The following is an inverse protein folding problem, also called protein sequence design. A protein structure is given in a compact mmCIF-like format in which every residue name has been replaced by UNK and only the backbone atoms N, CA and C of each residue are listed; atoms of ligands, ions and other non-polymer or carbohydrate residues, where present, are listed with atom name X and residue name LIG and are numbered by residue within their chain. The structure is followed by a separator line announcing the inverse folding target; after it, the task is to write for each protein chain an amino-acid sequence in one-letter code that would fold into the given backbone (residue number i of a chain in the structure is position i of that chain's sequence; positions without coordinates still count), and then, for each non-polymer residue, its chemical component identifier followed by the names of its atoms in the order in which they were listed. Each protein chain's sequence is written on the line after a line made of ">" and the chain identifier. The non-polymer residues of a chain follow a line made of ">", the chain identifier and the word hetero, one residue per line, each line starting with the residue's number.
data_IF_392034140611
#
_entry.id   IF_392034140611
#
_cell.length_a   1.000
_cell.length_b   1.000
_cell.length_c   1.000
_cell.angle_alpha   90.00
_cell.angle_beta   90.00
_cell.angle_gamma   90.00
#
_symmetry.space_group_name_H-M   'P 1'
#
loop_
_entity.id
_entity.type
_entity.pdbx_description
1 polymer ?
#
# COMPACT_ATOMS: atom_id res chain seq x y z
N UNK A 1 10.16 4.50 -34.89
CA UNK A 1 10.03 5.34 -33.62
C UNK A 1 11.10 5.12 -32.60
N UNK A 2 11.34 6.16 -31.91
CA UNK A 2 12.02 5.78 -30.58
C UNK A 2 11.18 6.08 -29.47
N UNK A 3 10.69 4.77 -29.14
CA UNK A 3 10.17 5.12 -27.71
C UNK A 3 10.85 5.58 -26.97
N UNK A 4 10.39 6.93 -26.30
CA UNK A 4 10.80 8.17 -25.40
C UNK A 4 10.88 6.94 -24.00
N UNK A 5 11.34 6.55 -23.42
CA UNK A 5 11.29 5.88 -22.01
C UNK A 5 10.77 6.87 -21.31
N UNK A 6 10.01 7.39 -20.06
CA UNK A 6 9.18 8.13 -19.39
C UNK A 6 10.63 7.93 -18.28
N UNK A 7 10.85 9.36 -18.41
CA UNK A 7 11.77 10.20 -16.75
C UNK A 7 11.31 9.44 -15.64
N UNK A 8 11.99 8.50 -15.14
CA UNK A 8 10.88 7.85 -13.97
C UNK A 8 12.25 8.50 -12.51
N UNK A 9 11.93 9.42 -11.67
CA UNK A 9 13.03 9.81 -10.31
C UNK A 9 12.55 8.41 -9.44
N UNK A 10 14.11 7.90 -8.84
CA UNK A 10 13.68 7.05 -7.71
C UNK A 10 14.09 7.34 -6.52
N UNK A 11 12.47 7.45 -5.59
CA UNK A 11 12.53 7.56 -4.14
C UNK A 11 13.05 6.53 -3.46
N UNK A 12 13.43 6.91 -2.16
CA UNK A 12 13.79 6.06 -1.15
C UNK A 12 11.80 6.54 -0.06
N UNK A 13 11.66 5.19 -0.01
CA UNK A 13 10.59 5.25 0.77
C UNK A 13 10.72 4.47 2.38
N UNK A 14 9.78 4.74 3.28
CA UNK A 14 9.65 3.97 4.52
C UNK A 14 8.37 3.97 5.24
N UNK A 15 7.94 2.71 5.02
CA UNK A 15 6.81 2.18 5.03
C UNK A 15 6.68 1.64 6.90
N UNK A 16 5.76 2.49 7.80
CA UNK A 16 5.50 2.58 8.98
C UNK A 16 6.87 3.36 9.46
N UNK A 17 7.68 4.31 9.45
CA UNK A 17 8.50 4.91 9.93
C UNK A 17 8.95 4.66 11.51
N UNK A 18 10.18 4.24 11.90
CA UNK A 18 10.10 4.39 13.06
C UNK A 18 9.87 2.83 13.66
N UNK A 19 9.65 1.87 13.03
CA UNK A 19 9.56 0.18 13.00
C UNK A 19 10.30 -0.40 11.69
N UNK A 20 10.88 -0.97 12.35
CA UNK A 20 11.62 -2.43 11.94
C UNK A 20 11.57 -3.98 11.62
N UNK A 21 11.46 -4.59 11.38
CA UNK A 21 10.23 -4.41 10.09
C UNK A 21 9.30 -3.87 10.39
N UNK A 22 8.74 -3.58 9.01
CA UNK A 22 7.33 -3.11 8.92
C UNK A 22 6.11 -3.98 8.98
N UNK A 23 5.45 -3.79 10.06
CA UNK A 23 4.55 -4.85 10.37
C UNK A 23 3.11 -4.49 10.06
N UNK A 24 2.58 -4.64 9.12
CA UNK A 24 1.10 -4.68 8.68
C UNK A 24 -0.16 -5.67 9.26
N UNK A 25 -0.59 -5.38 10.07
CA UNK A 25 -2.22 -6.55 10.67
C UNK A 25 -3.30 -5.84 9.48
N UNK A 26 -3.21 -7.08 8.92
CA UNK A 26 -4.76 -7.35 8.09
C UNK A 26 -6.13 -7.37 8.48
N UNK A 27 -6.06 -7.19 10.02
CA UNK A 27 -7.48 -6.97 10.81
C UNK A 27 -7.26 -5.55 11.06
N UNK A 28 -6.50 -4.23 10.80
CA UNK A 28 -6.12 -3.10 11.15
C UNK A 28 -7.36 -2.32 10.64
N UNK A 29 -8.57 -1.65 10.77
CA UNK A 29 -8.77 -0.59 10.55
C UNK A 29 -8.54 0.96 10.57
N UNK A 30 -7.32 0.96 10.82
CA UNK A 30 -7.03 1.97 11.14
C UNK A 30 -6.07 2.84 10.37
N UNK A 31 -4.94 3.38 10.14
CA UNK A 31 -3.79 3.81 8.73
C UNK A 31 -2.40 3.36 9.04
N UNK A 32 -2.43 3.43 7.67
CA UNK A 32 -0.54 3.12 7.74
C UNK A 32 0.28 4.25 7.28
N UNK A 33 0.80 4.54 8.14
CA UNK A 33 1.69 5.74 7.83
C UNK A 33 2.55 5.35 6.77
N UNK A 34 3.18 5.58 6.07
CA UNK A 34 4.53 5.91 4.78
C UNK A 34 4.72 7.60 4.55
N UNK A 35 6.63 7.35 4.98
CA UNK A 35 7.16 8.42 4.29
C UNK A 35 7.99 8.16 2.72
N UNK A 36 8.01 8.91 2.25
CA UNK A 36 8.56 9.54 1.29
C UNK A 36 10.17 10.41 1.96
N UNK A 37 11.49 9.78 1.99
CA UNK A 37 12.24 10.22 2.34
C UNK A 37 13.35 11.58 1.76
N UNK A 38 13.60 12.75 2.45
CA UNK A 38 14.13 13.43 1.73
C UNK A 38 15.59 13.23 1.59
N UNK A 39 16.43 14.07 1.46
CA UNK A 39 18.00 14.09 1.30
C UNK A 39 18.84 15.18 0.82
N UNK A 40 19.76 15.61 0.55
CA UNK A 40 20.50 16.79 -0.18
C UNK A 40 20.45 16.77 -1.43
N UNK A 41 20.24 15.74 -2.02
CA UNK A 41 19.79 15.09 -2.91
C UNK A 41 18.15 15.39 -3.59
N UNK A 42 17.43 15.68 -3.01
CA UNK A 42 15.94 15.44 -3.00
C UNK A 42 14.94 16.12 -2.39
N UNK A 43 14.41 17.10 -2.80
CA UNK A 43 14.02 18.13 -2.05
C UNK A 43 12.24 17.78 -2.19
N UNK A 44 11.55 16.79 -1.44
CA UNK A 44 10.17 16.60 -1.05
C UNK A 44 8.53 17.10 -1.56
N UNK A 45 9.52 18.77 -1.31
CA UNK A 45 8.74 19.75 -1.29
C UNK A 45 8.21 19.97 -3.35
N UNK A 46 9.17 19.27 -4.03
CA UNK A 46 8.90 18.54 -5.19
C UNK A 46 7.70 17.94 -5.49
N UNK A 47 7.27 17.19 -4.86
CA UNK A 47 5.93 15.61 -4.97
C UNK A 47 4.90 16.49 -5.35
N UNK A 48 3.69 16.40 -5.58
CA UNK A 48 2.63 16.56 -5.97
C UNK A 48 1.74 15.19 -5.11
N UNK A 49 1.27 15.80 -3.73
CA UNK A 49 1.32 15.12 -2.79
C UNK A 49 -0.21 14.43 -3.23
N UNK A 50 -0.90 15.12 -4.17
CA UNK A 50 -1.87 14.34 -4.26
C UNK A 50 -2.28 13.26 -5.49
N UNK A 51 -0.89 13.08 -6.09
CA UNK A 51 -1.04 12.42 -7.41
C UNK A 51 0.11 10.93 -6.40
N UNK A 52 0.04 10.79 -5.29
CA UNK A 52 0.94 9.88 -4.90
C UNK A 52 -0.40 8.61 -4.47
N UNK A 53 -0.10 7.58 -5.07
CA UNK A 53 -0.68 6.24 -4.94
C UNK A 53 0.37 5.16 -3.90
N UNK A 54 0.28 4.38 -3.08
CA UNK A 54 0.67 3.07 -2.39
C UNK A 54 0.24 1.83 -3.16
N UNK A 55 1.01 1.48 -3.62
CA UNK A 55 -0.04 -0.18 -3.97
C UNK A 55 -0.90 0.01 -4.93
N UNK A 56 -1.13 0.97 -5.45
CA UNK A 56 -2.58 2.11 -6.33
C UNK A 56 -3.94 2.17 -5.34
N UNK A 57 -3.39 2.17 -4.08
CA UNK A 57 -4.29 3.40 -3.20
C UNK A 57 -3.64 4.46 -3.03
N UNK A 58 -4.68 5.47 -3.10
CA UNK A 58 -4.38 6.91 -3.52
C UNK A 58 -4.09 7.17 -1.59
N UNK A 59 -3.33 8.03 -1.33
CA UNK A 59 -2.81 9.00 -0.38
C UNK A 59 -4.38 9.40 0.35
N UNK A 60 -4.51 9.71 1.88
CA UNK A 60 -5.80 10.37 2.32
C UNK A 60 -5.60 11.41 3.00
N UNK A 61 -3.92 11.70 3.50
CA UNK A 61 -3.80 13.21 3.78
C UNK A 61 -2.17 13.24 3.86
N UNK A 62 -0.85 14.62 3.79
CA UNK A 62 0.35 14.52 3.47
C UNK A 62 0.71 15.49 4.97
N UNK A 63 1.63 15.41 5.48
CA UNK A 63 2.44 16.22 6.13
C UNK A 63 4.08 16.23 6.04
N UNK A 64 4.53 17.31 6.72
CA UNK A 64 5.99 17.48 6.48
C UNK A 64 6.38 17.61 7.81
N UNK A 65 7.24 16.36 7.53
CA UNK A 65 7.83 15.88 9.18
C UNK A 65 9.51 15.10 8.60
N UNK A 66 10.69 14.75 9.69
CA UNK A 66 11.61 14.64 9.55
C UNK A 66 11.26 13.15 10.72
N UNK A 67 11.14 12.05 9.75
CA UNK A 67 10.65 10.58 10.57
C UNK A 67 11.41 9.73 10.20
N UNK A 68 12.65 9.70 9.49
CA UNK A 68 13.39 8.66 8.79
C UNK A 68 14.38 9.33 8.18
N UNK A 69 15.60 8.69 7.16
CA UNK A 69 16.60 8.74 6.32
C UNK A 69 16.75 7.73 5.19
N UNK A 70 17.42 8.14 4.59
CA UNK A 70 17.58 6.85 3.33
C UNK A 70 18.51 5.85 3.49
N UNK A 71 18.44 4.94 3.69
CA UNK A 71 19.13 3.56 4.03
C UNK A 71 20.26 2.90 2.48
N UNK A 72 21.26 2.54 2.79
CA UNK A 72 22.35 2.57 2.16
C UNK A 72 22.07 1.53 0.96
N UNK A 73 21.38 0.52 1.50
CA UNK A 73 21.48 -0.66 0.49
C UNK A 73 19.74 -1.18 0.57
N UNK A 74 19.20 -0.71 -0.47
CA UNK A 74 17.70 -0.28 -1.27
C UNK A 74 17.27 -1.72 -1.93
N UNK A 75 18.36 -3.04 -1.37
CA UNK A 75 18.29 -4.08 -1.99
C UNK A 75 17.40 -5.67 -1.31
N UNK A 76 17.07 -4.98 0.15
CA UNK A 76 16.68 -6.13 1.04
C UNK A 76 16.24 -6.12 2.21
N UNK A 77 14.97 -5.08 1.91
CA UNK A 77 14.03 -4.96 2.97
C UNK A 77 14.49 -4.08 3.98
N UNK A 78 15.43 -3.51 3.92
CA UNK A 78 16.19 -3.10 5.12
C UNK A 78 15.89 -1.72 5.31
N UNK A 79 15.67 -1.64 6.44
CA UNK A 79 14.91 -0.65 7.11
C UNK A 79 15.49 0.16 8.53
N UNK A 80 15.28 1.40 8.82
CA UNK A 80 15.49 2.30 10.15
C UNK A 80 14.96 2.11 11.23
N UNK A 81 14.88 2.01 12.57
CA UNK A 81 14.10 2.89 13.72
C UNK A 81 14.38 4.05 14.00
N UNK A 82 15.30 5.04 13.57
CA UNK A 82 16.15 6.08 13.50
C UNK A 82 14.38 7.01 13.19
N UNK A 83 14.71 7.86 13.78
CA UNK A 83 13.67 8.74 14.26
C UNK A 83 13.94 10.44 13.04
N UNK A 84 14.95 10.36 12.29
CA UNK A 84 14.97 11.86 11.69
C UNK A 84 16.52 11.82 11.01
N UNK A 85 16.64 12.50 9.95
CA UNK A 85 18.12 12.72 9.89
C UNK A 85 18.41 13.99 9.45
N UNK A 86 17.78 14.89 9.79
CA UNK A 86 17.78 16.61 9.49
C UNK A 86 17.08 17.20 7.92
N UNK A 87 17.10 15.49 7.21
CA UNK A 87 16.20 16.31 5.80
C UNK A 87 14.62 16.02 6.46
N UNK A 88 13.86 17.02 5.70
CA UNK A 88 12.15 16.90 5.61
C UNK A 88 11.64 15.76 4.93
N UNK A 89 10.79 15.04 5.36
CA UNK A 89 10.13 13.81 4.22
C UNK A 89 9.00 14.12 4.14
N UNK A 90 7.99 13.69 3.14
CA UNK A 90 6.48 13.73 2.92
C UNK A 90 5.93 12.45 3.46
N UNK A 91 5.21 12.89 4.62
CA UNK A 91 4.76 11.60 5.71
C UNK A 91 3.31 11.71 4.57
N UNK A 92 2.84 10.34 4.54
CA UNK A 92 1.29 10.14 3.81
C UNK A 92 0.78 9.37 4.71
N UNK A 93 -0.52 9.28 4.61
CA UNK A 93 -1.51 8.14 5.97
C UNK A 93 -2.26 7.09 4.60
N UNK A 94 -2.63 5.86 4.48
CA UNK A 94 -2.96 5.37 3.80
C UNK A 94 -4.15 4.53 4.90
N UNK A 95 -5.67 4.32 3.95
CA UNK A 95 -6.74 3.06 5.07
C UNK A 95 -5.70 1.82 4.80
N UNK A 96 -5.47 1.29 6.15
CA UNK A 96 -4.55 -0.12 6.04
C UNK A 96 -5.78 -1.38 5.23
N UNK A 97 -7.06 -0.87 5.88
CA UNK A 97 -7.73 -2.02 4.38
C UNK A 97 -7.95 -1.91 3.42
N UNK A 98 -7.64 -1.05 2.47
CA UNK A 98 -7.69 -0.63 1.25
C UNK A 98 -5.93 -1.05 0.70
N UNK A 99 -4.80 -1.31 1.65
CA UNK A 99 -3.59 -1.81 1.44
C UNK A 99 -3.93 -3.02 0.85
N UNK A 100 -4.07 -3.76 2.38
CA UNK A 100 -4.63 -5.39 2.43
C UNK A 100 -5.18 -5.65 1.22
N UNK A 101 -6.38 -5.16 0.96
CA UNK A 101 -7.51 -5.77 -0.36
C UNK A 101 -6.19 -5.67 -1.65
N UNK A 102 -5.28 -4.79 -1.89
CA UNK A 102 -4.53 -5.25 -3.13
C UNK A 102 -3.50 -6.11 -2.55
N UNK A 103 -3.27 -6.63 -1.72
CA UNK A 103 -2.29 -7.73 -1.48
C UNK A 103 -2.24 -9.17 -2.02
N UNK A 104 -3.95 -9.60 -2.20
CA UNK A 104 -4.16 -10.76 -2.47
C UNK A 104 -4.56 -11.85 -1.07
N UNK A 105 -4.10 -12.81 -1.35
CA UNK A 105 -4.42 -13.65 -0.57
C UNK A 105 -2.72 -13.70 0.25
N UNK A 106 -3.24 -13.42 1.77
CA UNK A 106 -1.52 -13.61 2.35
C UNK A 106 -1.84 -14.40 3.73
N UNK A 107 -0.56 -14.56 4.76
CA UNK A 107 -0.23 -15.36 5.31
C UNK A 107 0.59 -14.29 6.66
N UNK A 108 0.31 -15.23 7.72
CA UNK A 108 1.43 -14.03 9.06
C UNK A 108 2.99 -14.82 8.55
N UNK A 109 3.16 -13.57 8.49
CA UNK A 109 5.09 -13.77 7.93
C UNK A 109 5.60 -13.57 6.51
N UNK A 110 4.51 -13.42 5.69
CA UNK A 110 5.18 -12.79 3.86
C UNK A 110 5.76 -11.65 4.49
N UNK A 111 6.68 -11.66 3.57
CA UNK A 111 7.13 -10.44 3.14
C UNK A 111 7.00 -10.16 1.91
N UNK A 112 5.79 -8.88 1.69
CA UNK A 112 6.02 -8.02 0.92
C UNK A 112 6.24 -6.73 0.24
N UNK A 113 6.80 -6.64 -0.76
CA UNK A 113 7.23 -5.37 -1.42
C UNK A 113 5.71 -4.60 -2.35
N UNK A 114 5.80 -3.55 -1.27
CA UNK A 114 4.68 -2.34 -1.50
C UNK A 114 5.44 -0.87 -2.59
N UNK A 115 5.05 -0.95 -3.17
CA UNK A 115 5.54 0.11 -4.78
C UNK A 115 4.35 1.82 -4.42
N UNK A 116 5.14 2.81 -4.09
CA UNK A 116 4.48 4.14 -4.13
C UNK A 116 5.06 4.79 -5.52
N UNK A 117 4.25 5.09 -6.03
CA UNK A 117 3.74 6.27 -7.47
C UNK A 117 3.55 7.18 -6.77
N UNK A 118 3.86 8.30 -7.80
CA UNK A 118 3.52 9.96 -8.06
C UNK A 118 3.89 10.41 -9.40
N UNK A 119 3.99 11.84 -9.11
CA UNK A 119 4.03 12.86 -9.82
C UNK A 119 4.86 13.85 -9.44
N UNK A 120 6.15 14.44 -9.89
CA UNK A 120 7.26 15.71 -9.42
C UNK A 120 6.04 16.54 -9.63
N UNK A 121 5.94 17.97 -9.59
CA UNK A 121 5.30 19.21 -9.62
C UNK A 121 5.57 19.93 -11.25
N UNK A 122 6.58 19.02 -11.70
CA UNK A 122 6.43 19.36 -13.24
C UNK A 122 6.70 18.13 -14.00
N UNK A 123 5.60 17.11 -13.79
CA UNK A 123 4.94 16.06 -14.11
C UNK A 123 6.08 14.69 -14.71
N UNK A 124 7.37 15.06 -13.80
CA UNK A 124 8.25 13.80 -13.95
C UNK A 124 7.77 12.52 -13.28
N UNK A 125 7.76 11.39 -13.40
CA UNK A 125 7.47 10.26 -12.21
C UNK A 125 7.90 9.99 -11.46
N UNK A 126 7.54 9.47 -10.12
CA UNK A 126 8.09 8.67 -8.98
C UNK A 126 8.12 7.49 -8.97
N UNK A 127 8.96 7.01 -8.68
CA UNK A 127 9.02 5.27 -7.93
C UNK A 127 9.51 4.79 -6.65
N UNK A 128 8.84 4.48 -5.72
CA UNK A 128 10.07 3.36 -4.64
C UNK A 128 9.23 2.45 -4.02
N UNK A 129 9.81 1.97 -3.78
CA UNK A 129 10.04 0.57 -2.99
C UNK A 129 9.92 -0.08 -1.28
N UNK A 130 8.78 -0.22 -0.85
CA UNK A 130 9.56 -0.89 0.71
C UNK A 130 8.88 -2.23 1.04
N UNK A 131 9.22 -2.83 1.47
CA UNK A 131 8.83 -4.31 2.38
C UNK A 131 8.07 -3.80 3.59
N UNK A 132 6.79 -5.04 3.97
CA UNK A 132 6.10 -4.90 4.75
C UNK A 132 5.73 -6.13 4.96
N UNK A 133 5.57 -6.58 6.97
CA UNK A 133 5.74 -8.07 7.34
C UNK A 133 4.46 -8.36 7.64
N UNK A 134 3.54 -9.31 6.77
CA UNK A 134 2.34 -10.07 7.21
C UNK A 134 1.91 -10.19 8.61
N UNK A 135 1.11 -9.35 9.28
CA UNK A 135 0.66 -10.15 10.56
C UNK A 135 -0.70 -10.55 10.86
N UNK A 136 -1.33 -11.61 10.47
CA UNK A 136 -2.70 -12.01 10.40
C UNK A 136 -2.85 -12.78 9.43
N UNK A 137 -3.91 -13.13 8.72
CA UNK A 137 -3.97 -13.91 7.38
C UNK A 137 -5.28 -13.32 6.54
N UNK A 138 -5.20 -13.07 5.90
CA UNK A 138 -6.47 -11.91 4.72
C UNK A 138 -6.56 -13.12 3.80
N UNK A 139 -7.97 -13.53 3.29
CA UNK A 139 -8.53 -14.21 1.91
C UNK A 139 -9.19 -13.53 1.17
N UNK A 140 -9.04 -12.27 0.10
CA UNK A 140 -10.02 -11.81 -0.06
C UNK A 140 -11.31 -12.84 -0.62
N UNK A 141 -13.06 -12.50 -0.05
CA UNK A 141 -13.55 -13.20 -0.44
C UNK A 141 -13.82 -12.72 -1.90
N UNK A 142 -13.86 -13.67 -2.78
CA UNK A 142 -14.56 -13.73 -3.74
C UNK A 142 -16.02 -14.45 -4.05
N UNK A 143 -16.74 -12.59 -4.46
CA UNK A 143 -18.29 -12.61 -3.90
C UNK A 143 -18.84 -13.40 -5.36
N UNK A 144 -18.51 -13.77 -5.74
CA UNK A 144 -19.45 -15.01 -6.88
C UNK A 144 -18.53 -16.33 -6.66
N UNK A 145 -18.25 -16.63 -5.36
CA UNK A 145 -17.89 -18.18 -5.01
C UNK A 145 -18.78 -17.92 -3.21
N UNK A 146 -20.03 -17.96 -3.86
CA UNK A 146 -20.72 -18.17 -2.70
C UNK A 146 -20.76 -19.71 -1.50
N UNK A 147 -20.21 -20.78 -2.20
CA UNK A 147 -20.06 -21.26 -1.10
C UNK A 147 -19.01 -21.38 -0.04
N UNK A 148 -17.84 -20.74 -0.59
CA UNK A 148 -16.64 -20.01 -0.19
C UNK A 148 -15.82 -21.45 -0.73
N UNK A 149 -15.94 -22.28 -1.77
CA UNK A 149 -15.20 -23.42 -1.87
C UNK A 149 -14.05 -23.04 -2.50
N UNK A 150 -13.67 -21.97 -3.04
CA UNK A 150 -12.22 -21.07 -4.10
C UNK A 150 -12.54 -21.58 -5.15
N UNK A 151 -13.69 -22.30 -6.18
CA UNK A 151 -13.84 -22.62 -7.00
C UNK A 151 -15.25 -21.97 -7.93
N UNK A 152 -15.71 -20.90 -8.28
CA UNK A 152 -16.78 -20.31 -8.99
C UNK A 152 -17.21 -21.53 -9.99
N UNK A 153 -18.51 -21.52 -10.06
CA UNK A 153 -18.94 -22.78 -10.92
C UNK A 153 -20.74 -23.24 -10.99
N UNK A 154 -21.08 -23.87 -11.70
CA UNK A 154 -22.30 -24.54 -11.43
C UNK A 154 -23.51 -24.13 -10.14
N UNK A 155 -22.49 -24.59 -9.04
CA UNK A 155 -23.17 -25.11 -7.80
C UNK A 155 -23.23 -23.74 -7.00
N UNK A 156 -22.40 -22.56 -7.40
CA UNK A 156 -22.32 -20.96 -6.60
C UNK A 156 -23.10 -20.03 -7.33
N UNK A 157 -24.09 -20.69 -8.74
CA UNK A 157 -25.29 -20.23 -9.35
C UNK A 157 -26.20 -21.12 -8.64
N UNK A 158 -26.57 -22.10 -8.77
CA UNK A 158 -27.32 -22.75 -7.97
C UNK A 158 -27.64 -22.18 -6.91
N UNK A 159 -26.60 -21.86 -5.82
CA UNK A 159 -27.16 -21.64 -4.49
C UNK A 159 -27.98 -20.28 -4.76
N UNK A 160 -27.88 -19.47 -6.05
CA UNK A 160 -28.58 -18.34 -6.22
C UNK A 160 -29.92 -18.40 -6.67
N UNK A 161 -30.40 -19.89 -7.50
CA UNK A 161 -31.09 -20.42 -8.28
C UNK A 161 -32.60 -20.65 -7.35
N UNK A 162 -31.41 -21.59 -6.12
CA UNK A 162 -32.44 -21.76 -5.07
C UNK A 162 -33.29 -21.04 -4.24
N UNK A 163 -32.74 -19.87 -4.33
CA UNK A 163 -33.00 -18.56 -3.32
C UNK A 163 -33.51 -17.46 -4.37
N UNK A 164 -33.60 -17.77 -5.28
CA UNK A 164 -34.19 -16.86 -6.26
C UNK A 164 -35.75 -16.06 -5.96
N UNK A 165 -35.43 -14.94 -5.79
CA UNK A 165 -37.06 -13.89 -5.68
C UNK A 165 -37.72 -14.32 -3.85
N UNK A 166 -36.52 -14.74 -2.99
CA UNK A 166 -37.06 -14.57 -1.64
C UNK A 166 -36.34 -13.51 -0.96
N UNK A 167 -37.33 -12.70 -0.33
CA UNK A 167 -36.66 -11.34 0.10
C UNK A 167 -36.35 -11.49 1.46
N UNK A 168 -35.32 -10.90 1.74
CA UNK A 168 -34.44 -10.60 3.46
C UNK A 168 -35.51 -9.70 3.75
N UNK A 169 -36.62 -10.17 4.20
CA UNK A 169 -37.77 -9.61 5.15
C UNK A 169 -36.83 -9.61 6.57
N UNK A 170 -36.07 -8.67 7.46
CA UNK A 170 -36.14 -9.05 8.35
C UNK A 170 -37.10 -8.04 8.94
N UNK A 171 -38.48 -8.55 9.34
CA UNK A 171 -39.24 -7.92 10.05
C UNK A 171 -38.48 -7.39 10.87
N UNK A 172 -38.65 -6.20 11.46
CA UNK A 172 -38.41 -5.04 12.48
C UNK A 172 -38.00 -5.88 14.27
#
# INVERSE_FOLDING_TARGET
>A
ALVLEPLLVPISIDIKPGSCPNPINVKSTGVLPVAILGSEEFEVSAIDAASIFLNGVPTLRSSYEDVGGPVANRNECECTTDAGDGFGDLVLKFYTQQIVETLGEVNTGDILTLTLTGVLNDGTGIEGADCVVIVGRFKPINKADINEDGVVNTVDIAIVAENWLESSIVEE
#
